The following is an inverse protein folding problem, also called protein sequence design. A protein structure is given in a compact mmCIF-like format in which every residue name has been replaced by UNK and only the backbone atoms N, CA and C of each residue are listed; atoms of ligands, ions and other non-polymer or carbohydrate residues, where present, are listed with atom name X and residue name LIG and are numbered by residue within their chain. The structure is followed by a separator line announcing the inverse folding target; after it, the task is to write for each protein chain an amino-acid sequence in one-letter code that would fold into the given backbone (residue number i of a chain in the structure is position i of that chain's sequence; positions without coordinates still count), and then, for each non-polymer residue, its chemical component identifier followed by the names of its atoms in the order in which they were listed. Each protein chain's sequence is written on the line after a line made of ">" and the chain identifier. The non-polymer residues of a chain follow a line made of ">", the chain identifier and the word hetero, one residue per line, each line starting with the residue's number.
data_IF_568411469001
#
_entry.id   IF_568411469001
#
_cell.length_a   1.000
_cell.length_b   1.000
_cell.length_c   1.000
_cell.angle_alpha   90.00
_cell.angle_beta   90.00
_cell.angle_gamma   90.00
#
_symmetry.space_group_name_H-M   'P 1'
#
loop_
_entity.id
_entity.type
_entity.pdbx_description
1 polymer ?
#
# COMPACT_ATOMS: atom_id res chain seq x y z
N UNK A 1 -6.38 -65.43 -33.84
CA UNK A 1 -5.71 -63.99 -34.13
C UNK A 1 -6.92 -62.91 -34.90
N UNK A 2 -7.21 -61.46 -34.38
CA UNK A 2 -7.93 -61.01 -35.17
C UNK A 2 -7.77 -60.54 -36.79
N UNK A 3 -8.39 -60.60 -37.82
CA UNK A 3 -7.83 -60.47 -39.24
C UNK A 3 -7.60 -59.06 -39.25
N UNK A 4 -6.84 -58.59 -40.59
CA UNK A 4 -6.13 -57.53 -41.26
C UNK A 4 -7.31 -55.96 -41.03
N UNK A 5 -7.98 -56.59 -41.40
CA UNK A 5 -9.89 -55.85 -41.43
C UNK A 5 -10.03 -55.26 -40.06
N UNK A 6 -10.27 -56.02 -38.58
CA UNK A 6 -10.55 -55.98 -37.63
C UNK A 6 -9.69 -55.24 -36.92
N UNK A 7 -8.24 -54.69 -37.21
CA UNK A 7 -7.42 -53.93 -36.76
C UNK A 7 -7.39 -52.61 -37.14
N UNK A 8 -7.72 -52.24 -38.41
CA UNK A 8 -8.12 -50.82 -39.11
C UNK A 8 -9.10 -50.14 -38.88
N UNK A 9 -10.44 -51.13 -38.39
CA UNK A 9 -11.79 -50.72 -37.95
C UNK A 9 -11.48 -50.34 -36.60
N UNK A 10 -10.62 -50.75 -35.56
CA UNK A 10 -10.68 -50.60 -34.07
C UNK A 10 -9.42 -49.37 -34.10
N UNK A 11 -8.77 -49.15 -35.06
CA UNK A 11 -7.88 -48.03 -35.02
C UNK A 11 -8.69 -46.55 -35.35
N UNK A 12 -9.54 -46.60 -36.65
CA UNK A 12 -10.28 -45.88 -36.60
C UNK A 12 -11.54 -44.85 -35.77
N UNK A 13 -11.64 -46.25 -34.98
CA UNK A 13 -12.86 -45.96 -34.02
C UNK A 13 -11.71 -45.51 -32.41
N UNK A 14 -10.67 -45.40 -32.36
CA UNK A 14 -9.86 -44.83 -31.73
C UNK A 14 -9.59 -43.24 -31.99
N UNK A 15 -9.38 -43.02 -33.50
CA UNK A 15 -8.90 -41.84 -33.56
C UNK A 15 -10.58 -40.61 -33.97
N UNK A 16 -11.86 -41.48 -33.35
CA UNK A 16 -13.07 -40.82 -33.56
C UNK A 16 -13.78 -40.28 -32.13
N UNK A 17 -12.73 -40.93 -31.12
CA UNK A 17 -13.14 -40.84 -29.69
C UNK A 17 -13.23 -39.34 -29.33
N UNK A 18 -13.71 -38.42 -29.61
CA UNK A 18 -13.82 -36.95 -29.13
C UNK A 18 -14.12 -37.47 -27.91
N UNK A 19 -12.63 -36.82 -27.33
CA UNK A 19 -12.28 -36.60 -25.75
C UNK A 19 -13.20 -35.88 -25.18
N UNK A 20 -13.67 -36.28 -24.30
CA UNK A 20 -15.03 -35.72 -23.80
C UNK A 20 -14.79 -34.61 -23.10
N UNK A 21 -15.36 -33.20 -23.63
CA UNK A 21 -15.11 -31.56 -23.44
C UNK A 21 -15.32 -31.56 -22.30
N UNK A 22 -14.31 -31.36 -21.42
CA UNK A 22 -14.22 -31.84 -20.02
C UNK A 22 -15.52 -30.30 -19.45
N UNK A 23 -17.13 -30.71 -18.97
CA UNK A 23 -17.50 -29.81 -18.64
C UNK A 23 -16.82 -28.49 -17.85
N UNK A 24 -16.74 -27.11 -18.24
CA UNK A 24 -16.45 -25.88 -17.99
C UNK A 24 -17.01 -25.73 -16.57
N UNK A 25 -17.27 -26.38 -15.39
CA UNK A 25 -17.81 -26.22 -14.36
C UNK A 25 -17.07 -25.06 -13.78
N UNK A 26 -17.36 -24.19 -13.50
CA UNK A 26 -17.65 -22.36 -13.16
C UNK A 26 -16.98 -23.13 -11.92
N UNK A 27 -15.59 -23.47 -11.66
CA UNK A 27 -14.83 -23.67 -10.31
C UNK A 27 -14.84 -21.99 -9.63
N UNK A 28 -15.78 -22.12 -8.37
CA UNK A 28 -16.00 -21.10 -7.53
C UNK A 28 -14.41 -21.50 -6.68
N UNK A 29 -13.74 -19.86 -6.70
CA UNK A 29 -12.72 -20.26 -5.81
C UNK A 29 -13.00 -20.74 -4.63
N UNK A 30 -12.01 -21.43 -3.83
CA UNK A 30 -12.16 -21.51 -2.61
C UNK A 30 -11.64 -20.52 -1.67
N UNK A 31 -12.40 -20.66 -0.31
CA UNK A 31 -12.87 -19.37 0.89
C UNK A 31 -11.41 -18.68 1.08
N UNK A 32 -10.42 -19.52 1.02
CA UNK A 32 -8.94 -18.22 0.66
C UNK A 32 -8.23 -18.06 0.01
N UNK A 33 -8.49 -18.51 -1.26
CA UNK A 33 -8.84 -17.73 -2.72
C UNK A 33 -9.32 -16.72 -2.72
N UNK A 34 -11.02 -17.05 -1.91
CA UNK A 34 -11.73 -15.85 -2.19
C UNK A 34 -11.54 -14.54 -0.94
N UNK A 35 -10.93 -14.92 0.14
CA UNK A 35 -10.72 -14.13 1.43
C UNK A 35 -9.23 -13.14 1.11
N UNK A 36 -8.22 -14.01 0.36
CA UNK A 36 -6.91 -13.08 0.03
C UNK A 36 -7.42 -11.94 -0.88
N UNK A 37 -8.33 -12.49 -2.37
CA UNK A 37 -8.66 -11.41 -2.81
C UNK A 37 -9.26 -10.35 -2.38
N UNK A 38 -10.48 -10.74 -1.53
CA UNK A 38 -11.51 -9.53 -1.26
C UNK A 38 -10.56 -8.44 -0.12
N UNK A 39 -9.88 -9.06 0.59
CA UNK A 39 -8.79 -8.20 1.68
C UNK A 39 -7.41 -7.47 0.39
N UNK A 40 -6.91 -8.25 -0.21
CA UNK A 40 -6.62 -7.47 -1.13
C UNK A 40 -6.89 -6.35 -1.84
N UNK A 41 -8.03 -6.41 -2.16
CA UNK A 41 -9.07 -4.82 -2.41
C UNK A 41 -9.35 -4.52 -1.79
N UNK A 42 -9.71 -4.75 -0.76
CA UNK A 42 -9.75 -3.38 0.72
C UNK A 42 -8.65 -2.99 0.85
N UNK A 43 -7.53 -3.75 1.04
CA UNK A 43 -6.36 -3.42 1.59
C UNK A 43 -5.97 -2.06 0.37
N UNK A 44 -5.80 -2.45 -0.96
CA UNK A 44 -5.49 -1.16 -1.99
C UNK A 44 -6.01 -0.16 -1.87
N UNK A 45 -7.51 -0.64 -1.90
CA UNK A 45 -8.22 1.06 -1.57
C UNK A 45 -8.02 1.75 -0.29
N UNK A 46 -8.09 1.09 0.46
CA UNK A 46 -7.17 1.66 1.93
C UNK A 46 -6.32 2.66 1.79
N UNK A 47 -5.10 2.13 1.48
CA UNK A 47 -3.79 1.94 0.95
C UNK A 47 -3.61 3.21 -0.05
N UNK A 48 -4.83 3.47 -0.96
CA UNK A 48 -4.39 4.61 -2.01
C UNK A 48 -5.41 5.80 -1.28
N UNK A 49 -6.18 5.55 -0.33
CA UNK A 49 -6.80 6.50 0.45
C UNK A 49 -6.30 7.32 1.54
N UNK A 50 -5.10 6.40 2.25
CA UNK A 50 -3.93 6.56 2.98
C UNK A 50 -2.91 7.49 2.45
N UNK A 51 -2.11 7.10 1.37
CA UNK A 51 -1.16 7.65 0.80
C UNK A 51 -1.20 8.55 0.40
N UNK A 52 -2.98 8.68 -0.88
CA UNK A 52 -2.95 9.95 -1.04
C UNK A 52 -3.42 10.78 -0.25
N UNK A 53 -4.02 11.12 0.56
CA UNK A 53 -3.91 12.09 1.72
C UNK A 53 -2.90 12.13 1.91
N UNK A 54 -1.75 11.10 2.32
CA UNK A 54 -0.05 11.64 2.58
C UNK A 54 0.46 12.69 1.54
N UNK A 55 -0.11 12.91 0.59
CA UNK A 55 0.34 13.61 -0.43
C UNK A 55 0.15 14.79 -0.53
N UNK A 56 -1.60 14.43 -0.67
CA UNK A 56 -1.95 15.91 -0.61
C UNK A 56 -1.47 16.90 0.54
N UNK A 57 -1.42 16.16 1.82
CA UNK A 57 -1.26 16.96 3.20
C UNK A 57 0.33 17.64 2.85
N UNK A 58 1.56 16.99 2.39
CA UNK A 58 2.75 17.44 1.44
C UNK A 58 3.02 18.30 0.45
N UNK A 59 2.60 17.63 -0.71
CA UNK A 59 2.60 18.27 -1.56
C UNK A 59 1.83 19.21 -2.19
N UNK A 60 0.82 19.53 -1.40
CA UNK A 60 -0.37 20.34 -2.12
C UNK A 60 -0.68 21.43 -0.53
N UNK A 61 -0.98 20.42 -0.04
CA UNK A 61 -1.75 21.13 1.44
C UNK A 61 -0.41 21.90 1.94
N UNK A 62 0.76 21.60 2.08
CA UNK A 62 2.02 22.81 3.10
C UNK A 62 2.41 23.85 2.14
N UNK A 63 2.47 23.51 0.55
CA UNK A 63 3.05 25.07 -0.44
C UNK A 63 1.62 25.39 -0.44
N UNK A 64 0.51 25.27 -0.22
CA UNK A 64 -0.46 25.81 -0.03
C UNK A 64 -0.91 26.99 0.80
N UNK A 65 -0.39 26.83 1.83
CA UNK A 65 -0.68 26.92 3.65
C UNK A 65 0.22 28.31 3.59
N UNK A 66 1.53 28.22 2.75
CA UNK A 66 1.87 29.48 2.62
C UNK A 66 1.30 30.86 2.18
N UNK A 67 0.89 30.12 1.23
CA UNK A 67 -0.03 32.37 0.81
C UNK A 67 -1.50 32.05 1.13
N UNK A 68 -1.33 31.18 2.31
CA UNK A 68 -3.08 31.74 2.50
C UNK A 68 -2.76 33.00 3.90
N UNK A 69 -3.59 33.81 3.70
CA UNK A 69 -3.44 34.70 4.90
C UNK A 69 -4.28 34.64 6.37
N UNK A 70 -3.58 34.57 7.27
CA UNK A 70 -3.89 34.38 8.73
C UNK A 70 -5.27 34.79 9.16
N UNK A 71 -5.85 35.81 8.66
CA UNK A 71 -7.16 35.66 9.01
C UNK A 71 -8.39 34.56 8.13
N UNK A 72 -7.78 34.35 7.30
CA UNK A 72 -8.45 32.89 6.75
C UNK A 72 -8.34 31.38 7.02
N UNK A 73 -7.26 31.14 7.85
CA UNK A 73 -6.79 29.95 8.22
C UNK A 73 -7.87 29.47 9.03
N UNK A 74 -8.77 29.95 9.74
CA UNK A 74 -9.41 29.33 11.18
C UNK A 74 -10.40 29.25 10.21
N UNK A 75 -10.83 29.84 8.60
CA UNK A 75 -12.35 29.88 8.21
C UNK A 75 -12.01 28.44 7.32
N UNK A 76 -11.04 27.99 6.98
CA UNK A 76 -10.60 27.12 6.04
C UNK A 76 -9.45 25.81 6.36
N UNK A 77 -8.99 25.89 7.63
CA UNK A 77 -8.00 24.86 8.00
C UNK A 77 -9.07 23.97 8.36
N UNK A 78 -9.79 24.31 10.01
CA UNK A 78 -10.77 22.99 10.32
C UNK A 78 -11.53 21.82 9.53
N UNK A 79 -12.39 22.75 8.71
CA UNK A 79 -13.31 21.99 8.21
C UNK A 79 -12.57 21.46 6.81
N UNK A 80 -11.30 22.24 6.28
CA UNK A 80 -10.89 21.18 4.92
C UNK A 80 -9.77 19.76 5.95
N UNK A 81 -9.13 20.53 6.55
CA UNK A 81 -8.22 19.27 7.59
C UNK A 81 -8.44 18.13 8.45
N UNK A 82 -10.12 18.34 8.79
CA UNK A 82 -10.86 17.65 9.83
C UNK A 82 -11.10 16.09 9.06
N UNK A 83 -11.54 16.89 7.65
CA UNK A 83 -12.46 15.93 6.71
C UNK A 83 -11.37 15.32 6.16
N UNK A 84 -9.73 15.61 6.01
CA UNK A 84 -8.71 14.95 5.09
C UNK A 84 -8.26 14.07 5.98
N UNK A 85 -8.14 14.31 7.34
CA UNK A 85 -7.56 13.70 8.73
C UNK A 85 -8.69 12.23 8.33
N UNK A 86 -9.77 12.63 8.42
CA UNK A 86 -10.59 11.98 9.06
C UNK A 86 -10.26 10.67 7.89
N UNK A 87 -10.16 10.22 6.88
CA UNK A 87 -10.03 9.61 5.46
C UNK A 87 -8.80 8.95 5.67
N UNK A 88 -7.87 9.96 6.47
CA UNK A 88 -6.34 9.72 6.06
C UNK A 88 -6.01 8.60 7.25
N UNK A 89 -6.63 9.12 8.41
CA UNK A 89 -6.55 8.20 9.68
C UNK A 89 -6.87 7.24 9.37
N UNK A 90 -8.36 6.54 9.15
CA UNK A 90 -9.29 5.31 8.63
C UNK A 90 -8.54 4.77 7.60
N UNK A 91 -8.58 5.47 6.45
CA UNK A 91 -7.54 5.05 5.45
C UNK A 91 -6.30 3.96 5.91
N UNK A 92 -5.26 4.21 7.18
CA UNK A 92 -4.05 4.08 7.43
C UNK A 92 -4.33 2.69 8.41
N UNK A 93 -5.69 3.23 8.87
CA UNK A 93 -5.69 1.98 10.11
C UNK A 93 -6.53 0.46 9.27
N UNK A 94 -7.58 1.00 8.14
CA UNK A 94 -7.86 -0.32 7.04
C UNK A 94 -6.83 -0.73 6.41
N UNK A 95 -5.66 -0.13 5.70
CA UNK A 95 -4.62 -0.48 5.43
C UNK A 95 -3.98 -1.00 6.00
N UNK A 96 -3.61 -1.29 7.40
CA UNK A 96 -3.12 -1.88 8.90
C UNK A 96 -3.43 -3.10 8.67
N UNK A 97 -4.90 -3.27 9.28
CA UNK A 97 -5.86 -4.25 9.28
C UNK A 97 -5.64 -5.22 8.51
N UNK A 98 -6.00 -5.03 7.14
CA UNK A 98 -6.09 -5.99 5.93
C UNK A 98 -4.38 -6.14 5.46
N UNK A 99 -3.65 -5.31 5.92
CA UNK A 99 -2.18 -5.93 5.25
C UNK A 99 -1.89 -6.90 6.54
N UNK A 100 -2.20 -6.80 7.87
CA UNK A 100 -1.81 -7.75 8.61
C UNK A 100 -2.61 -9.35 8.34
N UNK A 101 -3.72 -9.21 7.92
CA UNK A 101 -4.91 -9.96 7.22
C UNK A 101 -4.08 -10.89 6.39
N UNK A 102 -3.62 -10.24 5.43
CA UNK A 102 -3.29 -10.53 4.10
C UNK A 102 -1.59 -11.53 4.53
N UNK A 103 -1.20 -10.53 5.75
CA UNK A 103 0.49 -11.01 6.07
C UNK A 103 0.16 -12.58 6.25
N UNK A 104 -0.60 -13.16 7.46
CA UNK A 104 -1.35 -14.20 8.05
C UNK A 104 -1.26 -14.85 7.05
N UNK A 105 -2.00 -14.39 6.47
CA UNK A 105 -2.83 -15.93 5.14
C UNK A 105 -1.87 -16.28 4.20
N UNK A 106 -1.22 -15.44 3.84
CA UNK A 106 -0.21 -15.34 2.50
C UNK A 106 0.87 -15.99 3.11
N UNK A 107 1.38 -14.86 4.41
CA UNK A 107 3.26 -15.44 4.36
C UNK A 107 3.13 -16.81 5.77
N UNK A 108 2.49 -16.66 6.80
CA UNK A 108 2.37 -16.99 7.88
C UNK A 108 1.54 -18.64 7.59
N UNK A 109 0.54 -18.36 7.49
CA UNK A 109 -0.70 -19.68 6.92
C UNK A 109 -0.19 -20.43 5.92
N UNK A 110 0.07 -19.58 4.76
CA UNK A 110 0.48 -19.89 3.47
C UNK A 110 2.17 -20.35 3.07
N UNK A 111 3.05 -20.06 4.37
CA UNK A 111 4.29 -20.86 4.49
C UNK A 111 4.98 -19.72 3.20
N UNK A 112 4.81 -19.06 3.13
CA UNK A 112 5.27 -17.66 1.87
C UNK A 112 6.29 -17.41 2.44
N UNK A 113 6.56 -17.10 3.49
CA UNK A 113 7.57 -16.18 4.58
C UNK A 113 8.78 -17.30 4.34
N UNK A 114 9.27 -18.26 4.23
CA UNK A 114 10.29 -19.30 3.85
C UNK A 114 10.12 -19.83 2.79
N UNK A 115 11.63 -20.10 1.65
CA UNK A 115 11.40 -21.11 0.84
C UNK A 115 11.56 -22.20 1.32
N UNK A 116 11.74 -22.95 -0.11
CA UNK A 116 11.95 -24.63 0.27
C UNK A 116 13.07 -25.47 0.97
N UNK A 117 14.14 -24.74 1.31
CA UNK A 117 15.37 -24.67 2.12
C UNK A 117 15.05 -24.57 3.64
N UNK A 118 13.86 -23.77 3.96
CA UNK A 118 13.55 -22.83 4.75
C UNK A 118 13.96 -21.98 5.61
N UNK A 119 14.74 -20.71 4.45
CA UNK A 119 15.21 -19.95 4.53
C UNK A 119 14.37 -18.69 4.56
N UNK A 120 14.72 -17.36 5.08
CA UNK A 120 13.59 -16.58 4.58
C UNK A 120 13.55 -16.22 3.18
N UNK A 121 12.15 -16.34 2.66
CA UNK A 121 12.35 -16.10 1.25
C UNK A 121 12.16 -14.64 0.83
N UNK A 122 13.10 -14.29 -0.18
CA UNK A 122 12.94 -13.58 -1.06
C UNK A 122 11.66 -12.27 -1.12
N UNK A 123 10.64 -13.01 -1.07
CA UNK A 123 9.18 -12.26 -1.05
C UNK A 123 9.04 -11.77 0.26
N UNK A 124 9.58 -12.64 1.38
CA UNK A 124 9.21 -12.50 2.24
C UNK A 124 9.78 -11.63 3.42
N UNK A 125 11.15 -11.50 2.88
CA UNK A 125 12.20 -10.07 3.02
C UNK A 125 11.69 -8.80 2.82
N UNK A 126 11.09 -8.64 1.15
CA UNK A 126 10.74 -7.22 0.80
C UNK A 126 9.52 -6.89 1.32
N UNK A 127 8.48 -7.96 1.75
CA UNK A 127 6.98 -7.87 2.41
C UNK A 127 7.16 -7.38 4.29
N UNK A 128 8.15 -7.73 4.64
CA UNK A 128 8.47 -7.37 5.86
C UNK A 128 9.00 -6.49 6.09
N UNK A 129 10.05 -5.77 5.47
CA UNK A 129 10.95 -3.97 4.78
C UNK A 129 9.45 -3.58 4.90
N UNK A 130 7.94 -4.16 3.48
CA UNK A 130 7.57 -3.11 3.57
C UNK A 130 6.37 -2.91 4.82
N UNK A 131 6.16 -3.88 5.66
CA UNK A 131 5.43 -3.96 6.26
C UNK A 131 5.78 -3.09 7.82
N UNK A 132 6.94 -3.28 7.62
CA UNK A 132 7.79 -2.73 8.71
C UNK A 132 7.59 -0.73 8.90
N UNK A 133 8.25 -0.67 7.63
CA UNK A 133 7.73 0.67 7.06
C UNK A 133 6.60 0.88 7.22
N UNK A 134 5.86 0.25 6.82
CA UNK A 134 4.33 1.05 6.66
C UNK A 134 3.85 0.75 7.88
N UNK A 135 3.86 -0.11 9.41
CA UNK A 135 4.08 0.29 10.67
C UNK A 135 4.44 1.44 11.25
N UNK A 136 5.78 1.75 11.14
CA UNK A 136 6.01 2.76 11.90
C UNK A 136 5.03 3.83 10.84
N UNK A 137 4.56 4.21 10.20
CA UNK A 137 3.79 5.28 9.53
C UNK A 137 2.91 4.91 9.83
N UNK A 138 1.80 4.11 9.94
CA UNK A 138 0.50 3.78 10.72
C UNK A 138 0.42 4.18 12.27
N UNK A 139 1.98 3.85 13.12
CA UNK A 139 1.66 4.69 14.19
C UNK A 139 2.28 5.55 14.52
N UNK A 140 2.81 6.50 13.23
CA UNK A 140 2.91 7.88 13.10
C UNK A 140 1.80 8.80 12.93
N UNK A 141 0.73 8.46 12.51
CA UNK A 141 -0.50 8.74 12.26
C UNK A 141 -1.39 8.73 13.12
N UNK A 142 -1.73 7.72 13.89
CA UNK A 142 -2.08 7.66 15.02
C UNK A 142 -2.07 8.16 16.37
N UNK A 143 -0.87 7.95 16.74
CA UNK A 143 -0.08 8.28 17.94
C UNK A 143 0.33 9.64 17.89
N UNK A 144 1.15 10.15 16.31
CA UNK A 144 1.66 11.14 16.14
C UNK A 144 1.00 12.41 15.70
N UNK A 145 0.12 12.24 14.39
CA UNK A 145 -0.30 13.31 13.98
C UNK A 145 -1.32 13.55 14.24
N UNK A 146 -2.72 12.61 14.19
CA UNK A 146 -3.85 12.97 14.50
C UNK A 146 -3.72 13.13 16.19
N UNK A 147 -3.24 13.05 17.40
CA UNK A 147 -3.41 14.19 18.59
C UNK A 147 -2.79 15.18 18.99
N UNK A 148 -1.68 15.22 17.66
CA UNK A 148 -1.38 17.07 17.72
C UNK A 148 -2.32 17.94 16.24
N UNK A 149 -2.98 17.49 15.67
CA UNK A 149 -3.81 18.41 14.71
C UNK A 149 -5.07 18.43 15.87
N UNK A 150 -4.98 17.60 16.17
CA UNK A 150 -6.30 17.65 17.31
C UNK A 150 -6.57 18.84 18.29
N UNK A 151 -5.42 19.03 18.83
CA UNK A 151 -4.89 20.27 19.53
C UNK A 151 -4.88 21.47 18.61
N UNK A 152 -4.16 21.43 17.49
CA UNK A 152 -3.92 22.35 16.72
C UNK A 152 -4.90 22.82 16.47
N UNK A 153 -6.48 22.58 15.68
CA UNK A 153 -7.39 22.74 14.81
C UNK A 153 -8.64 22.82 16.36
N UNK A 154 -8.35 22.54 17.50
CA UNK A 154 -9.20 22.31 18.44
C UNK A 154 -9.11 24.23 19.03
N UNK A 155 -7.67 24.91 19.18
CA UNK A 155 -7.33 25.80 19.21
C UNK A 155 -8.03 26.78 18.24
N UNK A 156 -7.79 27.03 17.19
CA UNK A 156 -8.30 27.42 15.88
C UNK A 156 -10.15 27.53 15.85
N UNK A 157 -10.71 26.61 16.74
CA UNK A 157 -12.30 26.81 16.77
C UNK A 157 -12.49 27.26 18.43
N UNK A 158 -11.28 28.21 18.97
CA UNK A 158 -11.71 28.86 20.26
C UNK A 158 -11.27 28.00 21.29
N UNK A 159 -11.00 26.74 21.80
CA UNK A 159 -10.38 25.41 22.54
C UNK A 159 -8.26 26.45 22.96
N UNK A 160 -8.69 25.95 24.07
CA UNK A 160 -6.87 26.14 24.21
C UNK A 160 -5.89 26.60 23.54
N UNK A 161 -4.94 27.31 23.85
CA UNK A 161 -3.92 27.08 22.61
C UNK A 161 -3.40 25.81 22.78
N UNK A 162 -2.55 25.59 21.63
CA UNK A 162 -2.19 23.97 21.11
C UNK A 162 -0.32 24.14 21.55
N UNK A 163 -0.40 23.41 22.18
CA UNK A 163 1.60 23.56 22.60
C UNK A 163 2.28 23.92 21.87
N UNK A 164 3.56 24.64 21.58
CA UNK A 164 3.84 25.27 20.54
C UNK A 164 4.91 24.19 19.14
N UNK A 165 4.79 23.07 20.17
CA UNK A 165 5.81 22.10 19.83
C UNK A 165 4.69 21.16 18.81
N UNK A 166 3.07 21.14 18.97
CA UNK A 166 2.12 20.35 18.09
C UNK A 166 2.46 20.20 16.79
N UNK A 167 2.55 21.22 15.95
CA UNK A 167 2.48 21.53 14.77
C UNK A 167 4.01 21.31 14.38
N UNK A 168 5.17 21.46 14.84
CA UNK A 168 6.84 20.87 14.48
C UNK A 168 6.17 19.54 13.91
N UNK A 169 5.58 18.74 15.22
CA UNK A 169 5.98 17.55 15.30
C UNK A 169 5.37 16.76 14.20
N UNK A 170 3.78 17.07 14.33
CA UNK A 170 3.00 16.82 13.35
C UNK A 170 3.56 16.87 11.71
N UNK A 171 4.16 17.63 11.43
CA UNK A 171 4.60 18.15 10.31
C UNK A 171 6.00 17.13 10.51
N UNK A 172 6.78 16.97 10.79
CA UNK A 172 7.77 16.03 10.99
C UNK A 172 7.54 14.81 10.69
N UNK A 173 6.72 13.91 11.68
CA UNK A 173 5.61 12.86 11.25
C UNK A 173 5.53 12.65 10.16
N UNK A 174 4.85 13.46 9.48
CA UNK A 174 4.14 13.45 8.02
C UNK A 174 5.09 13.75 6.89
N UNK A 175 6.36 14.39 7.66
CA UNK A 175 7.20 14.05 6.05
C UNK A 175 8.06 12.80 6.67
N UNK A 176 8.53 12.60 7.14
CA UNK A 176 9.10 11.01 7.15
C UNK A 176 8.50 9.95 6.73
N UNK A 177 6.61 9.90 7.58
CA UNK A 177 6.24 8.93 6.39
C UNK A 177 5.99 8.95 5.07
N UNK A 178 6.62 10.42 4.70
CA UNK A 178 6.24 10.80 2.72
C UNK A 178 7.57 10.03 2.55
N UNK A 179 8.34 10.53 3.20
CA UNK A 179 10.05 9.73 2.16
C UNK A 179 9.71 8.04 2.79
N UNK A 180 9.24 7.65 3.78
CA UNK A 180 9.24 6.35 4.37
C UNK A 180 7.97 5.35 2.95
N UNK A 181 7.19 5.87 2.61
CA UNK A 181 6.30 5.77 1.25
C UNK A 181 6.54 5.17 0.03
N UNK A 182 7.56 5.56 -0.36
CA UNK A 182 8.21 5.16 -1.43
C UNK A 182 8.86 3.85 -1.01
N UNK A 183 10.27 3.68 -0.23
CA UNK A 183 10.56 2.63 0.11
C UNK A 183 9.71 1.60 0.35
N UNK A 184 8.36 1.78 1.19
CA UNK A 184 7.81 0.67 1.77
C UNK A 184 6.43 0.58 0.63
N UNK A 185 6.41 1.33 -0.36
CA UNK A 185 5.45 0.79 -1.77
C UNK A 185 6.31 -0.06 -2.21
N UNK A 186 7.73 0.11 -2.58
CA UNK A 186 8.83 -0.79 -3.50
C UNK A 186 8.52 -2.17 -2.98
N UNK A 187 8.57 -2.11 -1.49
CA UNK A 187 8.49 -3.65 -0.69
C UNK A 187 7.50 -4.52 -0.90
N UNK A 188 6.36 -3.80 -1.09
CA UNK A 188 5.05 -4.34 -0.81
C UNK A 188 4.43 -4.90 -2.37
N UNK A 189 5.36 -4.26 -3.61
CA UNK A 189 5.27 -4.69 -4.78
C UNK A 189 5.71 -5.53 -5.08
N UNK A 190 7.19 -5.46 -4.89
CA UNK A 190 8.36 -6.35 -5.42
C UNK A 190 8.32 -7.59 -5.00
N UNK A 191 7.54 -7.76 -3.70
CA UNK A 191 7.59 -9.34 -3.01
C UNK A 191 6.37 -9.75 -3.72
N UNK A 192 5.07 -9.01 -3.47
CA UNK A 192 4.12 -9.87 -4.90
C UNK A 192 4.31 -9.78 -6.38
N UNK A 193 5.22 -9.00 -7.04
CA UNK A 193 4.98 -9.24 -8.69
C UNK A 193 6.53 -9.75 -9.14
N UNK A 194 7.57 -9.24 -8.45
CA UNK A 194 8.78 -8.91 -9.10
C UNK A 194 9.66 -9.91 -8.08
N UNK A 195 10.07 -11.64 -9.12
CA UNK A 195 10.78 -12.79 -8.73
C UNK A 195 12.27 -12.07 -9.27
N UNK A 196 12.44 -10.97 -10.10
CA UNK A 196 13.51 -10.86 -10.67
C UNK A 196 14.11 -9.73 -10.16
N UNK A 197 13.98 -9.06 -9.15
CA UNK A 197 15.01 -8.23 -8.01
C UNK A 197 14.83 -8.95 -6.78
N UNK A 198 15.74 -10.14 -6.77
CA UNK A 198 16.35 -10.65 -5.73
C UNK A 198 16.96 -9.53 -4.68
N UNK A 199 16.38 -9.61 -3.33
CA UNK A 199 16.78 -8.92 -2.07
C UNK A 199 18.44 -9.18 -1.73
N UNK A 200 19.41 -8.74 -2.19
CA UNK A 200 20.53 -8.22 -2.64
C UNK A 200 21.10 -6.95 -2.13
N UNK A 201 22.02 -6.64 -1.45
CA UNK A 201 22.41 -5.23 -0.71
C UNK A 201 22.58 -4.29 -2.27
N UNK A 202 22.99 -4.88 -3.24
CA UNK A 202 23.04 -4.11 -4.09
C UNK A 202 21.65 -3.23 -4.35
N UNK A 203 20.67 -4.64 -4.96
CA UNK A 203 19.13 -4.41 -5.37
C UNK A 203 18.53 -3.62 -4.03
N UNK A 204 18.62 -3.74 -3.26
CA UNK A 204 18.44 -2.79 -1.59
C UNK A 204 18.99 -1.72 -1.94
N UNK A 205 19.97 -1.31 -2.22
CA UNK A 205 20.44 0.07 -1.69
C UNK A 205 20.05 0.87 -3.55
N UNK A 206 19.95 0.10 -4.84
CA UNK A 206 19.04 0.72 -5.97
C UNK A 206 17.76 1.15 -5.56
N UNK A 207 16.47 0.02 -5.11
CA UNK A 207 15.54 0.56 -4.56
C UNK A 207 15.12 1.27 -3.33
N UNK A 208 15.70 1.65 -2.92
CA UNK A 208 16.04 3.17 -1.55
C UNK A 208 16.65 4.16 -2.59
N UNK A 209 17.61 4.51 -3.49
CA UNK A 209 17.68 5.91 -4.12
C UNK A 209 16.78 5.91 -4.86
N UNK A 210 16.33 4.92 -5.95
CA UNK A 210 14.80 5.17 -6.92
C UNK A 210 13.81 5.87 -5.66
N UNK A 211 13.32 5.00 -4.60
CA UNK A 211 12.46 5.62 -3.86
C UNK A 211 12.47 6.64 -3.16
N UNK A 212 13.71 6.75 -2.42
CA UNK A 212 13.76 8.09 -1.80
C UNK A 212 13.94 9.34 -2.96
N UNK A 213 14.52 9.11 -3.88
CA UNK A 213 15.07 10.10 -4.86
C UNK A 213 13.87 10.72 -5.60
N UNK A 214 12.61 9.74 -6.17
CA UNK A 214 11.39 10.00 -6.35
C UNK A 214 10.52 10.90 -5.48
N UNK A 215 11.10 10.32 -4.22
CA UNK A 215 9.84 11.00 -3.21
C UNK A 215 10.07 12.78 -2.96
N UNK A 216 11.60 12.63 -3.18
CA UNK A 216 13.08 14.01 -3.66
C UNK A 216 12.28 14.92 -4.37
N UNK A 217 12.26 14.08 -5.77
CA UNK A 217 12.00 14.79 -6.47
C UNK A 217 10.43 15.56 -6.58
N UNK A 218 9.52 15.14 -5.80
CA UNK A 218 8.17 15.26 -5.75
C UNK A 218 8.42 16.32 -4.92
N UNK A 219 8.75 16.01 -4.23
CA UNK A 219 8.93 17.18 -2.88
C UNK A 219 9.59 18.83 -3.55
N UNK A 220 10.75 18.14 -4.09
CA UNK A 220 11.31 19.66 -4.74
C UNK A 220 10.27 20.09 -5.96
N UNK A 221 9.87 19.43 -7.00
CA UNK A 221 8.86 19.95 -7.32
C UNK A 221 7.31 20.27 -7.15
N UNK A 222 6.95 20.00 -6.48
CA UNK A 222 5.81 20.75 -5.41
C UNK A 222 6.15 22.15 -5.21
N UNK A 223 6.79 22.78 -4.74
CA UNK A 223 7.56 24.12 -4.22
C UNK A 223 7.39 24.97 -5.71
N UNK A 224 7.70 24.46 -6.96
CA UNK A 224 7.93 25.27 -8.40
C UNK A 224 6.96 25.26 -9.29
N UNK A 225 5.62 24.51 -8.63
CA UNK A 225 3.90 24.47 -9.42
C UNK A 225 4.19 26.36 -9.67
N UNK A 226 3.68 26.34 -10.74
CA UNK A 226 3.28 27.77 -11.00
C UNK A 226 1.53 27.89 -10.64
N UNK A 227 1.80 29.36 -10.06
CA UNK A 227 0.01 29.44 -9.33
C UNK A 227 -1.43 30.16 -10.39
N UNK A 228 -0.39 30.78 -11.23
CA UNK A 228 -1.27 31.25 -12.21
C UNK A 228 -0.93 30.31 -13.87
N UNK A 229 -2.25 30.23 -14.37
CA UNK A 229 -2.77 30.24 -16.07
C UNK A 229 -2.04 31.16 -17.18
#
# INVERSE_FOLDING_TARGET
>A
MPSPGSRMIQHLRRKTATTPRKERTIMFPDLDSTLQAIFRWFHVIAGITWIGHLYFFNFVNTPFQGGLDKELKPKVNPPLVLRALYFFRWGAMWTFLFGLALFYLIYIRGGEILDADRHMSQRGMWILLGGLLGTIMWFNVWFVIWPRQKKILGAMLGGPPAPPTAAPQAALASKINTYLSGPMLWGMIAGSHVNIWPMTWATFLVAMVLALGLIHGLYASSRKVKLTV
#
